data_IF_422664396801
#
_entry.id   IF_422664396801
#
_cell.length_a   1.000
_cell.length_b   1.000
_cell.length_c   1.000
_cell.angle_alpha   90.00
_cell.angle_beta   90.00
_cell.angle_gamma   90.00
#
_symmetry.space_group_name_H-M   'P 1'
#
loop_
_entity.id
_entity.type
_entity.pdbx_description
1 polymer ?
#
# COMPACT_ATOMS: atom_id res chain seq x y z
N UNK A 1 -23.19 50.62 -74.15
CA UNK A 1 -22.58 48.80 -74.38
C UNK A 1 -22.47 48.67 -72.49
N UNK A 2 -23.93 48.86 -71.82
CA UNK A 2 -23.62 48.08 -70.45
C UNK A 2 -23.95 46.97 -70.33
N UNK A 3 -23.10 45.85 -70.05
CA UNK A 3 -23.15 44.57 -69.54
C UNK A 3 -23.63 44.64 -68.01
N UNK A 4 -24.76 44.16 -67.55
CA UNK A 4 -24.99 43.60 -66.36
C UNK A 4 -24.55 42.07 -66.05
N UNK A 5 -23.86 41.65 -64.93
CA UNK A 5 -23.57 40.66 -64.52
C UNK A 5 -24.37 40.69 -63.43
N UNK A 6 -25.13 39.31 -63.38
CA UNK A 6 -25.80 38.77 -62.27
C UNK A 6 -25.10 37.85 -61.31
N UNK A 7 -24.83 38.02 -59.74
CA UNK A 7 -24.33 37.22 -59.28
C UNK A 7 -25.22 36.36 -58.47
N UNK A 8 -25.11 35.13 -58.59
CA UNK A 8 -26.15 34.19 -58.11
C UNK A 8 -25.45 33.72 -56.76
N UNK A 9 -26.10 33.84 -55.75
CA UNK A 9 -25.64 33.75 -54.22
C UNK A 9 -26.61 32.58 -54.12
N UNK A 10 -25.21 31.46 -53.38
CA UNK A 10 -25.72 29.94 -53.29
C UNK A 10 -25.56 30.13 -51.87
N UNK A 11 -26.96 29.53 -51.22
CA UNK A 11 -27.29 29.78 -49.71
C UNK A 11 -26.72 28.23 -49.12
N UNK A 12 -25.55 28.26 -48.64
CA UNK A 12 -25.22 27.03 -47.76
C UNK A 12 -25.91 26.38 -46.86
N UNK A 13 -26.70 25.50 -46.55
CA UNK A 13 -27.27 25.10 -46.05
C UNK A 13 -26.34 24.28 -44.38
N UNK A 14 -26.06 24.89 -43.19
CA UNK A 14 -25.22 23.87 -42.73
C UNK A 14 -26.67 23.16 -41.79
N UNK A 15 -26.26 21.72 -42.37
CA UNK A 15 -27.13 20.94 -41.62
C UNK A 15 -26.05 20.88 -39.70
N UNK A 16 -26.21 21.22 -38.43
CA UNK A 16 -25.67 20.79 -37.30
C UNK A 16 -26.30 19.95 -37.01
N UNK A 17 -25.17 18.88 -37.32
CA UNK A 17 -25.80 17.49 -36.88
C UNK A 17 -25.66 17.65 -35.13
N UNK A 18 -26.60 17.14 -34.27
CA UNK A 18 -26.25 16.74 -32.97
C UNK A 18 -26.26 15.77 -32.84
N UNK A 19 -24.36 15.81 -32.11
CA UNK A 19 -24.27 15.03 -31.04
C UNK A 19 -24.41 14.65 -30.00
N UNK A 20 -25.47 13.32 -29.74
CA UNK A 20 -25.57 13.03 -28.75
C UNK A 20 -24.83 13.35 -27.42
N UNK A 21 -25.20 14.15 -26.82
CA UNK A 21 -24.92 14.27 -25.17
C UNK A 21 -24.91 13.61 -24.68
N UNK A 22 -23.45 12.52 -24.15
CA UNK A 22 -24.09 11.56 -23.15
C UNK A 22 -24.33 11.84 -22.02
N UNK A 23 -25.99 11.58 -21.46
CA UNK A 23 -26.40 11.91 -20.01
C UNK A 23 -25.81 11.82 -19.45
N UNK A 24 -25.32 12.52 -18.57
CA UNK A 24 -24.41 12.16 -17.06
C UNK A 24 -25.45 11.57 -16.87
N UNK A 25 -25.00 9.97 -15.75
CA UNK A 25 -26.03 9.08 -15.31
C UNK A 25 -26.62 9.95 -14.47
N UNK A 26 -27.73 9.80 -14.03
CA UNK A 26 -28.27 10.40 -12.66
C UNK A 26 -27.80 9.88 -11.57
N UNK A 27 -26.90 10.30 -10.47
CA UNK A 27 -26.95 10.02 -9.21
C UNK A 27 -27.71 9.54 -8.06
N UNK A 28 -29.38 9.53 -8.81
CA UNK A 28 -30.11 8.65 -7.95
C UNK A 28 -30.32 7.34 -8.19
N UNK A 29 -29.40 6.83 -9.26
CA UNK A 29 -29.63 5.21 -9.18
C UNK A 29 -28.18 4.38 -9.21
N UNK A 30 -27.44 5.17 -8.64
CA UNK A 30 -26.44 4.16 -8.06
C UNK A 30 -26.85 3.69 -6.65
N UNK A 31 -26.33 2.11 -6.58
CA UNK A 31 -25.68 1.52 -5.00
C UNK A 31 -24.76 1.47 -4.51
N UNK A 32 -24.96 1.03 -3.51
CA UNK A 32 -23.06 0.50 -3.14
C UNK A 32 -23.20 -1.00 -3.08
N UNK A 33 -22.49 -1.48 -3.95
CA UNK A 33 -21.95 -2.90 -3.50
C UNK A 33 -20.87 -3.03 -3.22
N UNK A 34 -20.66 -4.51 -2.28
CA UNK A 34 -19.67 -4.65 -1.18
C UNK A 34 -19.48 -6.00 -1.26
N UNK A 35 -18.04 -6.10 -1.59
CA UNK A 35 -17.68 -7.99 -1.14
C UNK A 35 -16.22 -7.94 -0.69
N UNK A 36 -16.14 -9.34 -0.21
CA UNK A 36 -14.41 -9.20 0.60
C UNK A 36 -14.60 -10.76 0.13
N UNK A 37 -12.58 -10.59 0.19
CA UNK A 37 -12.34 -12.47 0.21
C UNK A 37 -11.02 -12.15 1.03
N UNK A 38 -10.59 -13.73 1.82
CA UNK A 38 -9.21 -13.66 2.24
C UNK A 38 -8.25 -13.79 0.89
N UNK A 39 -7.16 -12.62 1.14
CA UNK A 39 -6.03 -12.91 0.57
C UNK A 39 -4.61 -11.91 0.70
N UNK A 40 -3.24 -12.54 0.35
CA UNK A 40 -2.29 -12.04 0.97
C UNK A 40 -2.20 -12.08 2.45
N UNK A 41 -3.14 -13.05 3.11
CA UNK A 41 -2.79 -13.25 4.63
C UNK A 41 -3.88 -11.76 5.26
N UNK A 42 -4.43 -11.04 4.43
CA UNK A 42 -5.77 -10.03 5.54
C UNK A 42 -6.94 -10.31 4.32
N UNK A 43 -8.37 -9.55 5.00
CA UNK A 43 -9.02 -9.58 4.52
C UNK A 43 -8.81 -8.06 3.53
N UNK A 44 -9.27 -8.56 1.92
CA UNK A 44 -9.66 -7.75 0.67
C UNK A 44 -11.23 -7.63 0.73
N UNK A 45 -11.56 -5.92 0.82
CA UNK A 45 -12.78 -6.29 0.67
C UNK A 45 -12.83 -4.38 -0.22
N UNK A 46 -13.35 -4.55 -1.17
CA UNK A 46 -14.23 -3.67 -2.44
C UNK A 46 -15.97 -3.48 -2.30
N UNK A 47 -15.57 -1.81 -2.36
CA UNK A 47 -17.01 -1.37 -2.09
C UNK A 47 -17.11 0.11 -3.55
N UNK A 48 -18.09 -0.14 -4.15
CA UNK A 48 -18.19 0.63 -5.62
C UNK A 48 -19.58 0.98 -4.92
N UNK A 49 -19.73 2.39 -5.80
CA UNK A 49 -20.74 3.11 -5.96
C UNK A 49 -21.34 3.34 -7.04
N UNK A 50 -22.13 2.19 -8.00
CA UNK A 50 -22.16 1.33 -9.16
C UNK A 50 -23.62 1.71 -9.40
N UNK A 51 -24.13 1.99 -11.12
CA UNK A 51 -25.24 1.75 -11.32
C UNK A 51 -26.08 0.49 -12.29
N UNK A 52 -24.79 -0.56 -12.25
CA UNK A 52 -24.79 -2.31 -12.66
C UNK A 52 -24.21 -2.81 -11.78
N UNK A 53 -24.82 -3.70 -10.78
CA UNK A 53 -24.48 -4.34 -9.80
C UNK A 53 -23.69 -5.49 -10.69
N UNK A 54 -24.21 -6.78 -11.40
CA UNK A 54 -23.73 -7.44 -11.91
C UNK A 54 -22.52 -7.29 -12.67
N UNK A 55 -22.26 -6.37 -13.54
CA UNK A 55 -21.11 -5.37 -14.14
C UNK A 55 -20.18 -5.17 -12.99
N UNK A 56 -20.53 -4.32 -11.81
CA UNK A 56 -19.32 -4.44 -10.83
C UNK A 56 -18.83 -5.79 -9.80
N UNK A 57 -19.72 -7.15 -10.05
CA UNK A 57 -19.43 -7.95 -9.73
C UNK A 57 -18.21 -8.60 -10.04
N UNK A 58 -18.36 -8.68 -11.64
CA UNK A 58 -17.55 -9.27 -12.50
C UNK A 58 -15.82 -8.61 -12.37
N UNK A 59 -16.33 -8.00 -12.45
CA UNK A 59 -15.01 -6.74 -12.12
C UNK A 59 -14.14 -7.06 -10.82
N UNK A 60 -15.17 -7.06 -9.78
CA UNK A 60 -14.58 -7.77 -8.32
C UNK A 60 -14.17 -8.78 -8.21
N UNK A 61 -14.46 -9.97 -8.68
CA UNK A 61 -13.83 -10.97 -9.57
C UNK A 61 -12.85 -11.34 -9.81
N UNK A 62 -12.44 -10.23 -10.86
CA UNK A 62 -11.29 -9.84 -11.33
C UNK A 62 -10.29 -8.95 -10.33
N UNK A 63 -10.61 -8.45 -9.83
CA UNK A 63 -9.59 -8.73 -8.81
C UNK A 63 -9.01 -8.76 -7.48
N UNK A 64 -10.07 -9.92 -7.24
CA UNK A 64 -9.76 -10.90 -6.32
C UNK A 64 -9.02 -11.84 -7.03
N UNK A 65 -9.10 -12.31 -8.38
CA UNK A 65 -8.19 -13.19 -8.85
C UNK A 65 -6.85 -12.65 -9.04
N UNK A 66 -6.56 -10.82 -9.06
CA UNK A 66 -5.07 -10.44 -9.59
C UNK A 66 -4.48 -10.32 -7.95
N UNK A 67 -5.19 -10.08 -7.24
CA UNK A 67 -5.00 -10.81 -5.74
C UNK A 67 -4.17 -11.92 -5.02
N UNK A 68 -5.20 -13.04 -5.76
CA UNK A 68 -4.57 -14.50 -5.53
C UNK A 68 -3.63 -14.64 -6.36
N UNK A 69 -3.00 -14.11 -7.98
CA UNK A 69 -2.14 -14.10 -8.17
C UNK A 69 -1.07 -13.45 -8.04
N UNK A 70 -1.00 -12.79 -7.59
CA UNK A 70 0.14 -11.76 -7.13
C UNK A 70 0.32 -12.44 -5.69
N UNK A 71 -0.07 -12.78 -5.18
CA UNK A 71 0.28 -13.93 -3.93
C UNK A 71 1.42 -14.57 -4.35
N UNK A 72 0.82 -15.67 -5.04
CA UNK A 72 1.62 -16.88 -5.60
C UNK A 72 2.56 -15.75 -6.36
N UNK A 73 2.44 -14.55 -6.62
CA UNK A 73 4.06 -13.90 -7.58
C UNK A 73 4.80 -13.72 -6.45
N UNK A 74 4.47 -12.36 -5.12
CA UNK A 74 5.51 -12.06 -4.48
C UNK A 74 6.01 -12.67 -3.25
N UNK A 75 4.80 -13.83 -2.68
CA UNK A 75 5.20 -14.34 -1.32
C UNK A 75 6.26 -15.14 -1.13
N UNK A 76 6.99 -14.82 0.21
CA UNK A 76 8.40 -16.01 0.53
C UNK A 76 7.35 -17.25 0.77
N UNK A 77 5.46 -17.90 0.87
CA UNK A 77 5.29 -18.74 1.46
C UNK A 77 5.15 -19.63 0.33
N UNK A 78 4.68 -19.38 -0.74
CA UNK A 78 4.94 -20.05 -2.21
C UNK A 78 6.17 -20.39 -2.60
N UNK A 79 6.85 -21.52 -2.65
CA UNK A 79 7.58 -22.10 -3.45
C UNK A 79 8.40 -21.94 -4.75
N UNK A 80 7.43 -21.65 -5.53
CA UNK A 80 7.64 -21.43 -7.28
C UNK A 80 7.23 -19.52 -7.42
N UNK A 81 7.10 -19.09 -6.59
CA UNK A 81 7.00 -17.57 -6.42
C UNK A 81 8.70 -16.76 -6.92
N UNK A 82 8.67 -15.64 -7.39
CA UNK A 82 9.44 -15.02 -8.02
C UNK A 82 10.94 -14.61 -6.33
N UNK A 83 9.88 -14.10 -5.52
CA UNK A 83 10.63 -14.18 -4.17
C UNK A 83 11.21 -15.48 -3.46
N UNK A 84 10.78 -16.56 -3.33
CA UNK A 84 11.27 -17.49 -3.06
C UNK A 84 12.39 -18.42 -3.88
N UNK A 85 12.09 -18.17 -4.92
CA UNK A 85 13.14 -18.32 -6.44
C UNK A 85 14.62 -17.78 -6.22
N UNK A 86 14.64 -16.51 -6.15
CA UNK A 86 15.37 -15.14 -5.58
C UNK A 86 16.52 -16.02 -4.38
N UNK A 87 15.36 -16.18 -3.32
CA UNK A 87 15.73 -16.38 -2.22
C UNK A 87 16.44 -18.09 -2.20
N UNK A 88 16.06 -18.63 -3.01
CA UNK A 88 16.88 -20.22 -2.85
C UNK A 88 18.00 -20.15 -3.70
N UNK A 89 17.84 -19.35 -4.76
CA UNK A 89 19.47 -18.83 -5.25
C UNK A 89 20.28 -17.84 -4.59
N UNK A 90 20.83 -17.08 -3.76
CA UNK A 90 21.15 -16.35 -3.11
C UNK A 90 22.38 -16.72 -2.99
N UNK A 91 23.43 -15.68 -3.12
CA UNK A 91 24.71 -15.88 -3.65
C UNK A 91 25.54 -17.05 -4.40
N UNK A 92 24.30 -17.67 -5.01
CA UNK A 92 24.84 -18.63 -6.32
C UNK A 92 24.47 -18.07 -7.64
N UNK A 93 23.03 -17.59 -7.97
CA UNK A 93 23.19 -17.37 -9.25
C UNK A 93 21.82 -16.31 -9.66
N UNK A 94 21.62 -15.10 -10.42
CA UNK A 94 20.76 -14.38 -11.15
C UNK A 94 18.90 -15.30 -11.61
N UNK A 95 18.11 -14.80 -10.90
CA UNK A 95 17.14 -15.30 -10.94
C UNK A 95 15.90 -14.57 -12.50
N UNK A 96 15.56 -14.99 -13.04
CA UNK A 96 14.75 -14.48 -13.81
C UNK A 96 13.69 -14.13 -13.41
N UNK A 97 12.92 -12.68 -13.24
CA UNK A 97 11.50 -12.74 -12.24
C UNK A 97 10.78 -12.12 -13.44
N UNK A 98 9.49 -11.92 -13.27
CA UNK A 98 8.41 -10.87 -13.79
C UNK A 98 8.89 -9.86 -13.77
N UNK A 99 8.28 -8.56 -14.30
CA UNK A 99 8.41 -6.83 -14.40
C UNK A 99 7.61 -6.66 -13.50
N UNK A 100 7.01 -7.14 -13.20
CA UNK A 100 6.38 -6.76 -11.71
C UNK A 100 7.00 -7.18 -10.47
N UNK A 101 7.75 -7.99 -9.95
CA UNK A 101 8.60 -8.01 -9.28
C UNK A 101 9.71 -6.90 -9.00
N UNK A 102 10.52 -6.71 -10.36
CA UNK A 102 11.30 -5.59 -10.72
C UNK A 102 10.59 -4.54 -10.12
N UNK A 103 9.27 -4.06 -10.21
CA UNK A 103 8.08 -2.72 -10.26
C UNK A 103 8.76 -2.58 -8.69
N UNK A 104 8.37 -3.80 -7.90
CA UNK A 104 8.03 -3.73 -6.39
C UNK A 104 9.54 -3.51 -5.94
N UNK A 105 10.62 -4.36 -6.30
CA UNK A 105 11.61 -4.17 -5.96
C UNK A 105 12.62 -3.07 -5.92
N UNK A 106 12.49 -2.14 -6.99
CA UNK A 106 12.63 -0.85 -6.98
C UNK A 106 12.05 0.08 -6.14
N UNK A 107 10.54 0.16 -6.08
CA UNK A 107 10.43 1.24 -5.31
C UNK A 107 10.74 0.65 -3.79
N UNK A 108 10.86 -0.75 -3.42
CA UNK A 108 11.44 -0.86 -2.08
C UNK A 108 12.72 -0.82 -2.12
N UNK A 109 13.51 -0.49 -3.21
CA UNK A 109 15.29 -0.17 -2.76
C UNK A 109 15.10 1.34 -3.03
N UNK A 110 14.03 2.41 -3.52
CA UNK A 110 14.03 4.03 -3.43
C UNK A 110 13.70 4.42 -1.92
N UNK A 111 12.76 3.47 -1.46
CA UNK A 111 12.16 4.09 -0.08
C UNK A 111 13.30 3.63 0.77
N UNK A 112 13.60 2.22 0.75
CA UNK A 112 15.20 2.03 1.32
C UNK A 112 16.22 2.81 1.12
N UNK A 113 16.58 3.80 -0.11
CA UNK A 113 17.76 5.07 0.16
C UNK A 113 16.92 6.56 0.77
N UNK A 114 15.05 6.24 0.90
CA UNK A 114 14.62 8.06 1.61
C UNK A 114 14.53 7.58 2.92
N UNK A 115 14.88 6.54 3.36
CA UNK A 115 15.09 5.85 4.67
C UNK A 115 15.99 5.54 5.49
N UNK A 116 17.10 5.44 5.08
CA UNK A 116 18.46 5.51 5.13
C UNK A 116 18.37 3.80 5.50
N UNK A 117 17.73 3.40 5.02
CA UNK A 117 17.74 1.30 5.35
C UNK A 117 16.53 1.15 6.22
N UNK A 118 16.21 2.22 6.77
CA UNK A 118 15.14 1.48 7.75
C UNK A 118 13.67 0.64 7.08
N UNK A 119 13.44 0.80 5.79
CA UNK A 119 12.98 0.46 5.06
C UNK A 119 13.76 -0.80 4.14
N UNK A 120 13.92 -2.21 4.43
CA UNK A 120 15.12 -3.18 4.18
C UNK A 120 14.15 -4.23 3.76
N UNK A 121 13.77 -4.60 2.36
CA UNK A 121 13.06 -5.50 2.12
C UNK A 121 14.33 -6.87 2.00
N UNK A 122 15.40 -6.87 2.21
CA UNK A 122 15.98 -7.87 2.71
C UNK A 122 15.92 -8.59 4.06
N UNK A 123 15.65 -7.50 4.97
CA UNK A 123 15.14 -8.05 6.37
C UNK A 123 14.51 -9.42 6.44
N UNK A 124 14.40 -9.71 5.51
CA UNK A 124 14.20 -11.67 5.48
C UNK A 124 15.10 -12.50 5.52
N UNK A 125 15.71 -11.85 5.93
CA UNK A 125 17.26 -12.74 7.07
C UNK A 125 16.66 -13.30 7.66
N UNK A 126 15.88 -12.24 8.34
CA UNK A 126 15.34 -12.87 10.24
C UNK A 126 14.82 -13.74 9.75
N UNK A 127 14.01 -14.19 8.86
CA UNK A 127 12.97 -15.16 8.54
C UNK A 127 13.19 -16.72 9.45
N UNK A 128 12.54 -16.89 10.32
CA UNK A 128 12.28 -17.90 10.74
C UNK A 128 12.96 -18.14 12.67
N UNK A 129 13.37 -16.79 12.76
CA UNK A 129 13.84 -16.22 13.87
C UNK A 129 13.21 -15.53 14.34
N UNK A 130 12.03 -14.80 13.96
CA UNK A 130 10.79 -14.05 14.38
C UNK A 130 9.81 -14.46 13.87
N UNK A 131 8.54 -15.09 14.67
CA UNK A 131 7.59 -15.67 13.60
C UNK A 131 6.37 -15.00 14.44
N UNK A 132 5.70 -14.13 13.65
CA UNK A 132 4.72 -13.14 14.01
C UNK A 132 3.39 -13.80 12.92
N UNK A 133 3.24 -14.88 12.40
CA UNK A 133 2.72 -15.14 11.09
C UNK A 133 1.55 -16.36 11.32
N UNK A 134 1.27 -17.44 10.63
CA UNK A 134 0.59 -18.90 11.29
C UNK A 134 1.38 -19.85 12.31
N UNK A 135 2.86 -19.08 11.87
CA UNK A 135 3.57 -20.18 12.64
C UNK A 135 4.23 -19.71 13.75
N UNK A 136 3.59 -18.11 14.65
CA UNK A 136 3.73 -17.81 15.81
C UNK A 136 3.84 -18.80 17.06
N UNK A 137 4.77 -18.61 17.81
CA UNK A 137 5.53 -19.32 18.36
C UNK A 137 6.20 -18.79 20.01
N UNK A 138 5.54 -17.29 19.95
CA UNK A 138 5.64 -16.00 20.99
C UNK A 138 7.08 -16.39 21.64
N UNK A 139 8.46 -17.02 21.37
CA UNK A 139 9.32 -16.75 21.47
C UNK A 139 10.42 -15.45 21.13
N UNK A 140 11.23 -15.53 21.94
CA UNK A 140 12.16 -14.01 21.83
C UNK A 140 13.50 -15.25 21.34
N UNK A 141 14.09 -14.64 20.17
CA UNK A 141 14.95 -15.24 19.39
C UNK A 141 16.53 -15.07 20.26
N UNK A 142 17.07 -15.59 20.60
CA UNK A 142 18.41 -15.56 20.97
C UNK A 142 19.26 -14.27 20.07
N UNK A 143 19.89 -13.75 21.18
CA UNK A 143 20.96 -12.28 20.61
C UNK A 143 21.88 -12.22 19.57
N UNK A 144 22.61 -13.68 20.10
CA UNK A 144 23.31 -14.14 19.50
C UNK A 144 22.71 -14.36 17.53
N UNK A 145 21.78 -15.03 17.61
CA UNK A 145 21.17 -15.57 16.47
C UNK A 145 20.57 -14.46 15.76
N UNK A 146 19.80 -13.63 16.03
CA UNK A 146 19.92 -12.40 15.46
C UNK A 146 21.41 -11.62 15.08
N UNK A 147 21.93 -11.47 15.69
CA UNK A 147 23.23 -10.83 15.57
C UNK A 147 23.84 -11.44 14.32
N UNK A 148 24.30 -12.72 14.13
CA UNK A 148 24.30 -13.50 13.08
C UNK A 148 23.74 -13.24 11.82
N UNK A 149 22.92 -12.57 11.66
CA UNK A 149 21.59 -12.64 10.14
C UNK A 149 21.52 -10.93 9.83
N UNK A 150 22.34 -9.89 10.35
CA UNK A 150 22.39 -8.49 10.56
C UNK A 150 22.73 -8.16 8.97
N UNK A 151 24.20 -9.25 9.52
CA UNK A 151 25.44 -8.86 7.61
C UNK A 151 24.58 -8.71 6.29
N UNK A 152 23.34 -9.89 6.63
CA UNK A 152 22.73 -10.08 5.65
C UNK A 152 21.26 -9.44 5.25
N UNK A 153 21.57 -8.35 5.91
CA UNK A 153 20.53 -7.15 5.55
C UNK A 153 21.26 -5.82 4.95
N UNK A 154 21.18 -5.93 3.93
CA UNK A 154 21.19 -4.87 2.73
C UNK A 154 20.82 -4.63 1.56
N UNK A 155 19.79 -3.78 1.43
CA UNK A 155 19.12 -3.88 0.59
C UNK A 155 20.09 -3.24 -0.88
N UNK A 156 20.89 -2.27 -0.25
CA UNK A 156 21.67 -1.77 -1.17
C UNK A 156 22.67 -2.74 -2.49
N UNK A 157 22.82 -3.97 -1.66
CA UNK A 157 23.66 -5.15 -2.19
C UNK A 157 22.53 -6.23 -3.33
N UNK A 158 21.24 -5.55 -2.85
CA UNK A 158 20.54 -6.40 -4.20
C UNK A 158 20.83 -5.79 -5.40
N UNK A 159 21.02 -6.99 -6.25
CA UNK A 159 21.48 -6.39 -7.87
C UNK A 159 20.40 -6.51 -8.97
N UNK A 160 20.00 -5.82 -9.26
CA UNK A 160 18.71 -5.47 -10.37
C UNK A 160 19.01 -5.36 -11.51
N UNK A 161 19.10 -6.07 -12.57
CA UNK A 161 19.12 -6.01 -13.96
C UNK A 161 17.78 -5.74 -14.46
N UNK A 162 17.33 -4.78 -15.40
CA UNK A 162 16.10 -3.98 -15.84
C UNK A 162 15.97 -4.91 -17.52
N UNK A 163 17.31 -4.87 -18.43
CA UNK A 163 17.19 -5.38 -19.43
C UNK A 163 16.61 -6.91 -19.54
N UNK A 164 17.32 -7.58 -18.29
CA UNK A 164 17.25 -9.02 -18.20
C UNK A 164 16.13 -9.35 -17.56
N UNK A 165 15.59 -8.67 -16.84
CA UNK A 165 14.54 -8.72 -15.81
C UNK A 165 15.61 -9.35 -14.82
N UNK A 166 16.47 -9.34 -14.16
CA UNK A 166 17.07 -10.80 -13.14
C UNK A 166 17.25 -9.90 -11.83
N UNK A 167 16.99 -10.51 -10.97
CA UNK A 167 17.69 -10.36 -9.90
C UNK A 167 18.91 -11.07 -9.26
N UNK A 168 19.91 -10.25 -7.87
CA UNK A 168 20.90 -11.66 -7.81
C UNK A 168 20.71 -10.50 -6.30
N UNK A 169 21.02 -11.51 -4.98
CA UNK A 169 21.61 -11.48 -3.76
C UNK A 169 22.61 -12.43 -3.53
N UNK A 170 24.01 -11.02 -3.46
CA UNK A 170 25.65 -11.91 -3.49
C UNK A 170 25.38 -12.50 -2.25
N UNK A 171 25.00 -12.40 -0.98
CA UNK A 171 25.19 -13.44 -0.09
C UNK A 171 24.21 -14.28 0.39
N UNK A 172 24.86 -15.77 0.71
CA UNK A 172 23.83 -16.88 0.97
C UNK A 172 22.61 -16.53 1.65
N UNK A 173 23.12 -15.88 2.84
CA UNK A 173 22.50 -15.49 3.68
C UNK A 173 20.98 -14.40 3.42
N UNK A 174 21.31 -13.63 2.85
CA UNK A 174 20.37 -12.80 1.90
C UNK A 174 18.71 -13.42 1.82
N UNK A 175 17.96 -12.90 2.17
CA UNK A 175 16.36 -12.92 1.62
C UNK A 175 15.66 -12.00 1.85
N UNK A 176 14.95 -11.67 0.19
CA UNK A 176 13.44 -10.88 0.29
C UNK A 176 12.48 -11.39 0.90
N UNK A 177 11.96 -10.21 1.60
CA UNK A 177 10.41 -10.43 2.21
C UNK A 177 9.93 -8.95 1.54
N UNK A 178 8.95 -9.28 1.00
CA UNK A 178 7.97 -8.41 0.60
C UNK A 178 6.50 -7.54 1.36
N UNK A 179 6.38 -8.16 2.14
CA UNK A 179 5.30 -7.83 3.51
C UNK A 179 4.93 -6.64 3.16
N UNK A 180 5.42 -5.62 3.61
CA UNK A 180 5.81 -4.21 3.57
C UNK A 180 5.78 -3.21 2.69
N UNK A 181 5.27 -4.04 1.27
CA UNK A 181 5.14 -3.08 0.16
C UNK A 181 4.06 -3.70 -1.10
N UNK A 182 4.15 -5.16 -1.05
CA UNK A 182 3.39 -6.29 -1.55
C UNK A 182 2.25 -6.04 -1.72
N UNK A 183 1.17 -5.54 -0.50
CA UNK A 183 -0.36 -5.30 -0.17
C UNK A 183 -0.68 -3.93 -1.06
N UNK A 184 0.32 -2.64 -0.93
CA UNK A 184 -0.22 -1.92 -1.48
C UNK A 184 0.27 -1.74 -2.82
N UNK A 185 1.08 -2.40 -3.47
CA UNK A 185 1.38 -2.54 -4.92
C UNK A 185 -0.66 -3.44 -5.46
N UNK A 186 -0.69 -4.25 -4.65
CA UNK A 186 -2.02 -5.11 -5.17
C UNK A 186 -3.25 -4.63 -5.44
N UNK A 187 -3.26 -3.26 -3.99
CA UNK A 187 -3.96 -2.30 -4.44
C UNK A 187 -4.07 -1.29 -5.50
N UNK A 188 -2.91 -0.69 -5.60
CA UNK A 188 -2.81 -0.39 -6.86
C UNK A 188 -3.27 -1.03 -8.64
N UNK A 189 -2.97 -1.90 -8.20
CA UNK A 189 -3.35 -3.06 -9.45
C UNK A 189 -4.89 -3.15 -9.49
N UNK A 190 -5.50 -3.21 -8.14
CA UNK A 190 -6.87 -3.87 -8.10
C UNK A 190 -7.52 -2.23 -8.77
N UNK A 191 -7.23 -1.16 -8.25
CA UNK A 191 -7.73 0.02 -8.62
C UNK A 191 -7.42 -0.01 -10.40
N UNK A 192 -6.28 -0.32 -10.85
CA UNK A 192 -5.96 -0.21 -11.86
C UNK A 192 -7.32 -1.44 -13.48
N UNK A 193 -7.54 -2.28 -12.28
CA UNK A 193 -8.22 -2.99 -13.01
C UNK A 193 -10.19 -2.31 -12.65
N UNK A 194 -10.60 -1.67 -11.32
CA UNK A 194 -12.19 -1.36 -11.01
C UNK A 194 -11.88 -0.36 -12.57
N UNK A 195 -11.11 0.81 -12.88
CA UNK A 195 -10.84 1.79 -13.84
C UNK A 195 -11.28 1.17 -14.98
N UNK A 196 -10.03 0.41 -15.43
CA UNK A 196 -10.11 -0.63 -16.79
C UNK A 196 -11.78 -0.89 -17.57
N UNK A 197 -12.36 -1.42 -15.95
CA UNK A 197 -14.03 -1.95 -16.27
C UNK A 197 -15.24 -1.08 -16.12
N UNK A 198 -14.62 0.79 -15.87
CA UNK A 198 -15.28 1.53 -16.28
C UNK A 198 -15.60 2.05 -14.71
N UNK A 199 -15.14 1.37 -13.78
CA UNK A 199 -15.86 2.02 -12.83
C UNK A 199 -15.14 2.75 -11.43
N UNK A 200 -15.54 3.84 -11.21
CA UNK A 200 -14.73 5.43 -11.31
C UNK A 200 -14.40 5.33 -9.65
N UNK A 201 -16.05 5.02 -9.07
CA UNK A 201 -16.18 5.69 -7.34
C UNK A 201 -16.06 4.11 -6.54
N UNK A 202 -15.24 4.03 -5.87
CA UNK A 202 -14.66 2.76 -5.18
C UNK A 202 -13.72 3.25 -3.93
N UNK A 203 -13.77 2.38 -3.03
CA UNK A 203 -12.87 1.54 -1.80
C UNK A 203 -12.01 0.42 -2.34
N UNK A 204 -11.08 0.52 -2.11
CA UNK A 204 -10.35 -0.94 -1.96
C UNK A 204 -9.78 -1.11 -0.08
N UNK A 205 -9.94 -2.08 0.42
CA UNK A 205 -9.03 -2.03 1.54
C UNK A 205 -8.58 -3.16 1.34
N UNK A 206 -7.35 -3.24 1.63
CA UNK A 206 -6.32 -4.82 2.19
C UNK A 206 -5.54 -4.91 3.81
N UNK A 207 -6.00 -5.28 4.94
CA UNK A 207 -5.48 -5.11 6.30
C UNK A 207 -5.62 -3.22 5.95
N UNK A 208 -3.95 -2.72 6.39
CA UNK A 208 -4.32 -1.63 6.82
C UNK A 208 -4.06 -0.48 5.20
N UNK A 209 -4.26 -0.59 4.30
CA UNK A 209 -3.55 -0.48 2.74
C UNK A 209 -5.28 -0.52 2.54
N UNK A 210 -5.06 0.82 2.26
CA UNK A 210 -6.75 1.41 1.37
C UNK A 210 -6.52 2.24 0.11
N UNK A 211 -7.33 2.43 -0.60
CA UNK A 211 -7.22 3.13 -1.43
C UNK A 211 -8.72 3.26 -2.06
N UNK A 212 -8.84 4.54 -1.93
CA UNK A 212 -9.97 5.47 -2.44
C UNK A 212 -10.34 6.11 -4.08
N UNK A 213 -11.20 5.86 -4.99
CA UNK A 213 -11.07 6.69 -5.90
C UNK A 213 -12.75 6.99 -5.92
N UNK A 214 -12.66 8.38 -6.83
CA UNK A 214 -14.06 9.29 -6.81
C UNK A 214 -14.76 9.62 -5.35
N UNK A 215 -16.38 8.98 -5.43
CA UNK A 215 -17.10 9.13 -4.24
C UNK A 215 -17.83 8.42 -3.98
N UNK A 216 -18.38 8.09 -2.95
CA UNK A 216 -19.34 7.30 -2.57
C UNK A 216 -20.84 7.96 -3.23
N UNK A 217 -21.10 7.65 -4.03
CA UNK A 217 -22.62 8.70 -4.24
C UNK A 217 -22.16 10.13 -4.39
N UNK A 218 -23.39 10.75 -3.95
CA UNK A 218 -22.56 12.79 -3.58
C UNK A 218 -21.60 13.08 -2.60
N UNK A 219 -21.09 12.04 -1.91
CA UNK A 219 -20.00 12.52 -1.11
C UNK A 219 -18.69 11.73 -1.00
N UNK A 220 -17.74 12.46 -0.30
CA UNK A 220 -16.36 11.71 -0.79
C UNK A 220 -16.34 10.36 0.20
N UNK A 221 -15.37 9.58 0.01
CA UNK A 221 -14.89 8.65 0.72
C UNK A 221 -14.72 9.30 2.27
N UNK A 222 -14.47 8.13 3.45
CA UNK A 222 -13.90 8.59 4.38
C UNK A 222 -13.44 7.11 4.87
N UNK A 223 -11.75 7.61 5.37
CA UNK A 223 -10.73 6.77 5.62
C UNK A 223 -10.56 7.10 7.24
N UNK A 224 -10.13 5.67 8.20
CA UNK A 224 -10.22 6.38 9.57
C UNK A 224 -9.02 5.72 10.00
N UNK A 225 -8.33 6.56 11.16
CA UNK A 225 -7.41 5.56 11.62
C UNK A 225 -7.55 4.82 12.92
N UNK A 226 -7.67 3.63 13.19
CA UNK A 226 -7.61 2.65 14.71
C UNK A 226 -6.90 3.87 15.56
N UNK A 227 -7.48 3.60 17.04
CA UNK A 227 -6.95 3.76 18.52
C UNK A 227 -6.02 2.54 18.13
N UNK A 228 -4.74 2.29 18.33
CA UNK A 228 -3.61 1.91 18.61
C UNK A 228 -3.54 0.29 19.72
N UNK A 229 -4.24 1.14 21.09
CA UNK A 229 -4.48 1.02 22.19
C UNK A 229 -6.11 0.99 22.45
N UNK A 230 -7.04 0.99 21.68
CA UNK A 230 -8.55 0.74 21.68
C UNK A 230 -8.79 -0.34 21.24
N UNK A 231 -10.18 -0.88 21.50
CA UNK A 231 -10.87 -1.82 20.92
C UNK A 231 -10.82 -1.95 19.41
N UNK A 232 -10.55 -2.77 18.68
CA UNK A 232 -10.47 -3.34 17.40
C UNK A 232 -11.69 -2.14 16.39
N UNK A 233 -12.51 -1.77 16.97
CA UNK A 233 -13.38 -0.69 15.86
C UNK A 233 -13.42 0.77 17.01
N UNK A 234 -12.58 0.52 17.67
CA UNK A 234 -11.98 1.96 17.92
C UNK A 234 -11.38 3.05 17.11
N UNK A 235 -11.84 3.96 16.26
CA UNK A 235 -11.22 4.91 15.54
C UNK A 235 -10.69 6.57 16.28
N UNK A 236 -9.92 6.83 16.07
CA UNK A 236 -9.33 7.97 16.98
C UNK A 236 -9.26 9.01 16.15
N UNK A 237 -9.33 9.45 14.70
CA UNK A 237 -9.29 10.22 13.70
C UNK A 237 -9.78 9.63 12.62
N UNK A 238 -10.49 10.41 11.45
CA UNK A 238 -10.75 10.36 10.31
C UNK A 238 -10.90 11.49 9.38
N UNK A 239 -10.41 11.26 8.22
CA UNK A 239 -10.67 12.02 6.77
C UNK A 239 -11.79 11.30 5.96
N UNK A 240 -11.92 12.74 5.05
CA UNK A 240 -12.68 12.16 3.74
C UNK A 240 -10.94 11.91 2.80
N UNK A 241 -10.96 11.36 1.81
CA UNK A 241 -10.18 10.77 0.79
C UNK A 241 -10.97 11.06 -0.38
N UNK A 242 -10.38 10.98 -1.53
CA UNK A 242 -10.64 11.13 -2.76
C UNK A 242 -9.43 10.69 -3.69
N UNK A 243 -9.32 9.93 -4.76
CA UNK A 243 -8.06 9.46 -5.42
C UNK A 243 -6.50 9.50 -4.51
N UNK A 244 -6.72 9.18 -3.83
CA UNK A 244 -5.84 8.63 -2.68
C UNK A 244 -5.71 7.39 -1.68
N UNK A 245 -4.28 7.26 -1.76
CA UNK A 245 -4.72 6.02 -0.53
C UNK A 245 -4.09 6.86 0.93
N UNK A 246 -4.38 5.54 1.84
CA UNK A 246 -4.17 5.55 2.95
C UNK A 246 -3.55 4.42 3.65
N UNK A 247 -2.42 4.21 4.05
CA UNK A 247 -1.66 2.94 4.63
C UNK A 247 -1.25 2.88 6.03
N UNK A 248 -1.62 2.21 6.84
CA UNK A 248 -1.05 2.02 8.26
C UNK A 248 0.02 1.08 8.62
N UNK A 249 0.75 1.14 9.16
CA UNK A 249 1.78 0.38 9.67
C UNK A 249 1.26 0.31 11.68
N UNK A 250 0.87 -0.71 11.83
CA UNK A 250 1.02 -1.07 13.46
C UNK A 250 1.39 -1.72 14.41
N UNK A 251 1.98 -1.57 15.86
CA UNK A 251 2.56 -2.36 16.41
C UNK A 251 1.67 -3.53 17.03
N UNK A 252 0.24 -3.46 16.49
CA UNK A 252 -1.07 -3.83 17.62
C UNK A 252 -1.24 -5.03 16.30
N UNK A 253 -0.83 -5.29 15.21
CA UNK A 253 -1.29 -5.79 13.87
C UNK A 253 -0.80 -7.81 14.10
N UNK A 254 0.30 -7.84 14.27
CA UNK A 254 0.57 -8.84 14.15
C UNK A 254 1.59 -8.72 15.71
N UNK A 255 1.61 -9.23 16.88
CA UNK A 255 2.33 -9.24 17.64
C UNK A 255 2.61 -10.08 18.99
N UNK A 256 3.09 -10.36 19.97
CA UNK A 256 3.05 -11.20 21.30
C UNK A 256 3.30 -10.13 22.29
N UNK A 257 3.16 -10.78 23.69
CA UNK A 257 3.33 -10.11 24.99
C UNK A 257 4.03 -10.87 25.45
N UNK A 258 5.62 -10.15 26.17
CA UNK A 258 6.55 -11.03 27.02
C UNK A 258 7.06 -10.21 28.01
N UNK A 259 7.08 -10.59 29.46
CA UNK A 259 7.27 -9.79 30.65
C UNK A 259 6.67 -8.25 30.36
N UNK A 260 5.46 -8.10 29.97
CA UNK A 260 4.74 -6.70 29.97
C UNK A 260 5.32 -6.07 28.89
N UNK A 261 5.99 -6.33 27.75
CA UNK A 261 6.84 -5.45 26.73
C UNK A 261 6.45 -6.68 25.28
N UNK A 262 5.56 -5.70 24.25
CA UNK A 262 4.77 -5.79 22.88
C UNK A 262 6.17 -6.33 22.16
N UNK A 263 6.04 -7.33 21.44
CA UNK A 263 6.73 -7.46 20.21
C UNK A 263 6.25 -8.11 19.12
N UNK A 264 6.60 -7.03 17.99
CA UNK A 264 5.74 -6.92 16.58
C UNK A 264 6.51 -7.21 15.38
N UNK A 265 5.94 -7.06 14.65
CA UNK A 265 6.56 -7.80 13.20
C UNK A 265 7.15 -6.73 12.30
N UNK A 266 7.25 -5.74 12.93
CA UNK A 266 7.55 -4.51 11.98
C UNK A 266 9.48 -4.06 12.69
N UNK A 267 10.32 -5.12 12.31
CA UNK A 267 11.68 -5.14 12.75
C UNK A 267 12.58 -4.01 12.29
N UNK A 268 13.37 -3.53 13.02
CA UNK A 268 14.20 -2.50 12.75
C UNK A 268 15.80 -3.09 12.21
N UNK A 269 15.95 -2.89 10.81
CA UNK A 269 16.92 -3.88 10.31
C UNK A 269 18.49 -3.44 10.76
N UNK A 270 18.54 -2.43 11.50
CA UNK A 270 20.32 -2.54 11.95
C UNK A 270 20.00 -3.26 13.76
N UNK A 271 19.25 -3.52 14.01
CA UNK A 271 19.10 -4.07 15.08
C UNK A 271 18.59 -5.85 15.06
N UNK A 272 17.92 -6.11 14.24
CA UNK A 272 16.93 -6.98 14.16
C UNK A 272 15.79 -7.47 15.20
N UNK A 273 15.39 -6.52 16.01
CA UNK A 273 14.48 -5.98 16.51
C UNK A 273 13.19 -5.55 16.30
N UNK A 274 12.28 -5.94 17.00
CA UNK A 274 11.23 -4.83 16.83
C UNK A 274 11.09 -3.26 17.16
N UNK A 275 10.84 -2.51 16.17
CA UNK A 275 11.15 -1.20 16.07
C UNK A 275 10.18 -0.58 17.52
N UNK A 276 11.00 0.46 17.94
CA UNK A 276 10.44 1.28 19.07
C UNK A 276 9.71 2.40 18.23
N UNK A 277 9.29 3.61 19.30
CA UNK A 277 9.27 4.89 19.29
C UNK A 277 7.70 5.39 18.40
N UNK A 278 7.06 4.37 18.23
CA UNK A 278 5.37 4.44 17.52
C UNK A 278 4.84 3.42 17.97
N UNK A 279 3.73 3.93 17.86
CA UNK A 279 2.66 3.06 17.88
C UNK A 279 1.68 2.34 16.78
N UNK A 280 1.70 3.93 16.00
CA UNK A 280 1.10 3.62 14.31
C UNK A 280 1.89 4.63 14.00
N UNK A 281 1.92 4.42 12.26
CA UNK A 281 2.10 5.18 11.35
C UNK A 281 1.24 4.94 10.16
N UNK A 282 0.57 5.99 9.88
CA UNK A 282 -0.65 6.17 8.51
C UNK A 282 0.12 7.43 7.71
N UNK A 283 0.42 6.73 6.64
CA UNK A 283 0.81 7.53 5.26
C UNK A 283 -0.40 7.74 4.54
N UNK A 284 -0.39 8.92 3.85
CA UNK A 284 -1.62 9.13 2.64
C UNK A 284 -0.83 9.93 1.25
N UNK A 285 -1.01 9.45 0.74
CA UNK A 285 -0.35 9.78 -1.05
C UNK A 285 -1.17 9.33 -2.31
N UNK A 286 -0.06 9.12 -3.23
CA UNK A 286 -1.94 8.29 -4.33
C UNK A 286 -1.10 7.13 -4.71
N UNK A 287 -0.31 6.65 -4.63
CA UNK A 287 -0.07 5.05 -4.80
C UNK A 287 0.43 4.15 -3.30
N UNK A 288 -0.48 3.36 -3.43
CA UNK A 288 -0.69 2.72 -2.17
C UNK A 288 0.55 1.48 -2.33
N UNK A 289 1.17 1.30 -3.08
CA UNK A 289 2.56 0.32 -3.17
C UNK A 289 3.79 1.75 -2.60
N UNK A 290 4.07 2.78 -2.47
CA UNK A 290 4.45 3.68 -1.91
C UNK A 290 4.26 3.58 -0.53
N UNK A 291 2.54 4.32 -0.56
CA UNK A 291 2.53 4.16 0.87
C UNK A 291 2.41 3.07 1.79
N UNK A 292 1.92 2.00 1.43
CA UNK A 292 2.63 0.65 2.32
C UNK A 292 4.09 0.19 2.81
N UNK A 293 4.87 1.01 1.68
CA UNK A 293 6.46 0.94 2.14
C UNK A 293 7.09 1.86 3.21
N UNK A 294 6.39 3.46 2.52
CA UNK A 294 6.54 4.39 3.60
C UNK A 294 6.07 4.25 4.77
N UNK A 295 5.07 3.86 5.43
CA UNK A 295 4.53 3.45 6.76
C UNK A 295 5.02 2.80 7.81
N UNK A 296 5.68 2.21 6.69
CA UNK A 296 6.40 1.11 7.60
C UNK A 296 8.07 1.39 7.41
N UNK A 297 8.47 2.11 6.75
CA UNK A 297 10.24 2.57 6.81
C UNK A 297 10.11 3.59 7.58
N UNK A 298 8.60 4.66 8.03
CA UNK A 298 8.89 5.49 9.11
C UNK A 298 8.61 5.03 9.99
N UNK A 299 7.89 4.29 10.29
CA UNK A 299 7.78 3.47 11.63
C UNK A 299 8.77 3.26 12.27
N UNK A 300 9.62 2.26 11.37
CA UNK A 300 10.66 2.06 11.99
C UNK A 300 12.06 3.48 12.32
N UNK A 301 12.30 4.98 11.17
CA UNK A 301 12.61 6.00 11.54
C UNK A 301 12.57 6.13 12.76
N UNK A 302 11.54 6.19 13.28
CA UNK A 302 10.96 6.53 14.36
C UNK A 302 10.26 7.72 14.12
N UNK A 303 9.89 8.80 15.30
CA UNK A 303 8.35 9.92 15.59
C UNK A 303 9.27 11.05 14.52
N UNK A 304 10.31 11.35 15.11
CA UNK A 304 10.99 12.97 14.52
C UNK A 304 11.36 12.37 13.47
N UNK A 305 12.06 11.72 13.29
CA UNK A 305 12.61 11.48 11.53
C UNK A 305 12.26 11.20 10.48
N UNK A 306 10.86 10.33 10.79
CA UNK A 306 9.73 9.95 10.14
C UNK A 306 8.93 10.93 9.68
N UNK A 307 8.66 11.62 10.59
CA UNK A 307 7.63 13.43 10.23
C UNK A 307 8.25 14.06 9.18
N UNK A 308 9.80 13.95 9.82
CA UNK A 308 10.67 15.24 8.84
C UNK A 308 11.03 14.53 7.59
N UNK A 309 11.27 13.07 7.27
CA UNK A 309 11.00 12.52 6.07
C UNK A 309 9.61 12.75 5.06
N UNK A 310 8.60 12.79 6.01
CA UNK A 310 7.09 13.26 5.49
C UNK A 310 6.99 14.12 4.93
N UNK A 311 7.60 15.55 5.44
CA UNK A 311 7.72 16.82 5.33
C UNK A 311 8.53 17.40 4.04
N UNK A 312 9.42 16.18 3.39
CA UNK A 312 10.55 16.86 2.29
C UNK A 312 9.91 16.00 0.94
N UNK A 313 8.78 15.22 1.25
CA UNK A 313 8.53 14.31 0.24
C UNK A 313 7.18 14.77 -0.49
N UNK A 314 7.27 15.26 -1.58
CA UNK A 314 6.28 15.70 -2.46
C UNK A 314 4.50 14.53 -2.41
N UNK A 315 3.82 15.08 -2.18
CA UNK A 315 2.15 14.54 -2.32
C UNK A 315 2.33 13.46 -1.31
N UNK A 316 2.85 13.40 -0.19
CA UNK A 316 3.30 12.59 0.80
C UNK A 316 2.68 13.14 2.25
N UNK A 317 1.82 12.61 2.72
CA UNK A 317 1.17 13.20 3.94
C UNK A 317 1.44 11.84 5.52
N UNK A 318 1.32 12.41 6.65
CA UNK A 318 1.21 11.12 7.64
C UNK A 318 0.67 11.90 8.53
N UNK A 319 0.80 10.27 9.30
CA UNK A 319 0.42 10.69 11.08
C UNK A 319 0.62 9.57 11.81
N UNK A 320 1.46 9.97 12.97
CA UNK A 320 2.37 9.27 13.38
C UNK A 320 1.73 9.14 15.12
N UNK A 321 1.27 8.28 15.47
CA UNK A 321 1.02 8.24 17.10
C UNK A 321 2.36 7.09 17.56
N UNK A 322 2.93 7.90 18.87
CA UNK A 322 3.80 7.71 19.45
C UNK A 322 3.90 6.77 20.41
N UNK A 323 4.84 6.03 20.75
CA UNK A 323 4.85 5.01 22.15
C UNK A 323 4.75 5.94 23.14
N UNK A 324 4.73 7.28 23.60
CA UNK A 324 4.42 8.04 24.71
C UNK A 324 2.87 8.87 23.99
N UNK A 325 2.46 8.32 23.40
CA UNK A 325 0.98 8.41 22.83
C UNK A 325 0.71 9.82 22.87
N UNK A 326 1.78 10.67 21.85
CA UNK A 326 1.39 11.93 21.15
C UNK A 326 1.00 11.62 19.74
N UNK A 327 0.10 12.30 19.18
CA UNK A 327 0.07 12.13 18.12
C UNK A 327 0.63 13.37 16.86
N UNK A 328 1.25 13.26 16.39
CA UNK A 328 1.90 13.82 15.16
C UNK A 328 1.06 13.51 13.93
N UNK A 329 1.16 15.07 13.59
CA UNK A 329 0.41 15.18 12.33
C UNK A 329 1.08 16.13 11.08
N UNK A 330 1.51 15.37 9.95
CA UNK A 330 1.79 16.42 8.77
C UNK A 330 1.26 17.89 8.42
N UNK A 331 1.86 18.38 7.95
CA UNK A 331 1.60 20.53 7.65
C UNK A 331 0.16 20.10 6.62
N UNK A 332 0.41 19.10 6.04
CA UNK A 332 -0.90 19.18 4.85
C UNK A 332 -2.08 18.46 4.90
N UNK A 333 -2.23 17.27 6.37
CA UNK A 333 -2.86 16.83 6.83
C UNK A 333 -3.98 18.02 8.17
N UNK A 334 -3.16 19.14 8.54
CA UNK A 334 -3.92 19.61 10.07
C UNK A 334 -5.04 20.07 10.02
N UNK A 335 -5.54 20.71 8.79
CA UNK A 335 -7.08 20.79 8.27
C UNK A 335 -7.87 19.75 8.31
N UNK A 336 -7.53 19.02 7.20
CA UNK A 336 -7.98 17.89 6.78
C UNK A 336 -8.37 16.69 8.29
N UNK A 337 -7.45 16.31 8.73
CA UNK A 337 -7.87 15.24 9.67
C UNK A 337 -8.44 16.28 11.20
N UNK A 338 -9.82 15.01 11.08
CA UNK A 338 -10.56 15.00 12.19
C UNK A 338 -10.54 14.00 12.84
N UNK A 339 -9.81 14.71 14.23
CA UNK A 339 -10.01 13.81 15.72
C UNK A 339 -11.77 13.75 16.35
N UNK A 340 -11.96 12.68 16.44
CA UNK A 340 -12.37 12.09 16.94
C UNK A 340 -12.61 11.46 18.26
N UNK A 341 -11.42 11.48 18.66
CA UNK A 341 -11.45 10.55 20.11
C UNK A 341 -9.29 10.88 20.59
N UNK A 342 -8.89 11.33 21.72
CA UNK A 342 -7.73 11.26 22.25
C UNK A 342 -7.57 9.83 21.80
N UNK A 343 -6.01 9.11 21.35
CA UNK A 343 -6.04 7.50 21.47
C UNK A 343 -5.44 6.99 22.77
N UNK A 344 -6.32 6.03 22.76
CA UNK A 344 -6.28 5.48 24.49
C UNK A 344 -4.29 5.17 25.00
N UNK A 345 -4.26 5.76 26.41
CA UNK A 345 -3.45 5.79 27.07
C UNK A 345 -2.89 4.08 27.94
N UNK A 346 -2.74 3.33 26.95
CA UNK A 346 -2.56 2.20 27.31
C UNK A 346 -1.30 1.51 27.09
N UNK A 347 -0.60 0.82 27.51
CA UNK A 347 0.59 0.43 27.43
C UNK A 347 0.76 -0.96 25.62
#
# INVERSE_FOLDING_TARGET
MTVTRRVAIAACVLAAACRPTTEAESSADRRIVERSRLSMGSEVRITASVSDEPDALRAFEKVFDEFDRLDRLLSVWHAGSDVSRVNSEAGRARVTVTAETLEVLRTAILVGEWTGGKFDVTFGALSGLWKFDHDQDNRIPRPEDVRARLPDIDYQAVELNRDRRTVFLPRTGMRLHLGGIGKGYAVDRAAAILRADGISDFLIQSGGDLYASGARSDRPWRAAIRDPRGPADRLFAAMNVRDETFSTSGDYERYFMHGGQRYHHILDPDSGEPARGCRSVTIVTRQAMLADALSTGVFVLGPQAGMALIETLPDVEGVIVTDTNVVMVSSGLTERLERLHSPTDAP
#
